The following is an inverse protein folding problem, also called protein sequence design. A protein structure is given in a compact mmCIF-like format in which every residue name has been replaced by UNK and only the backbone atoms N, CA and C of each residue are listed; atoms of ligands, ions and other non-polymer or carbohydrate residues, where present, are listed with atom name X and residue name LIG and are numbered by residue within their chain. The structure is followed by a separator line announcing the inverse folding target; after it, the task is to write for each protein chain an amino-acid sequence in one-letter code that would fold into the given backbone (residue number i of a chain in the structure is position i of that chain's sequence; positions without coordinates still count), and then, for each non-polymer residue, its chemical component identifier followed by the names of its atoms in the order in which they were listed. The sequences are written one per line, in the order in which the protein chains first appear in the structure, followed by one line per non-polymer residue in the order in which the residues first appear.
data_IF_114743836950
#
_entry.id   IF_114743836950
#
_cell.length_a   1.000
_cell.length_b   1.000
_cell.length_c   1.000
_cell.angle_alpha   90.00
_cell.angle_beta   90.00
_cell.angle_gamma   90.00
#
_symmetry.space_group_name_H-M   'P 1'
#
loop_
_entity.id
_entity.type
_entity.pdbx_description
1 polymer ?
#
# COMPACT_ATOMS: atom_id res chain seq x y z
N UNK A 1 7.67 -3.71 -6.19
CA UNK A 1 9.18 -3.73 -6.65
C UNK A 1 10.52 -3.80 -5.19
N UNK A 2 11.56 -3.38 -5.74
CA UNK A 2 13.06 -4.17 -4.88
C UNK A 2 13.30 -2.86 -4.07
N UNK A 3 12.41 -1.28 -4.05
CA UNK A 3 13.14 -0.15 -3.76
C UNK A 3 14.27 0.26 -3.70
N UNK A 4 14.89 -0.51 -4.80
CA UNK A 4 16.55 0.27 -5.19
C UNK A 4 17.19 1.19 -5.82
N UNK A 5 15.16 2.29 -6.20
CA UNK A 5 15.46 3.37 -7.17
C UNK A 5 16.39 4.57 -6.47
N UNK A 6 17.03 4.93 -5.38
CA UNK A 6 17.77 5.73 -4.58
C UNK A 6 19.18 5.82 -5.41
N UNK A 7 19.38 4.22 -5.60
CA UNK A 7 21.26 3.80 -6.08
C UNK A 7 21.18 3.43 -7.66
N UNK A 8 22.44 3.49 -8.30
CA UNK A 8 22.74 3.06 -9.71
C UNK A 8 23.19 1.40 -9.25
N UNK A 9 23.45 0.91 -10.05
CA UNK A 9 23.73 -0.80 -10.00
C UNK A 9 24.84 -0.38 -9.72
N UNK A 10 25.30 -1.87 -8.66
CA UNK A 10 26.17 -1.92 -8.02
C UNK A 10 26.23 -2.41 -6.59
N UNK A 11 27.28 -2.94 -5.65
CA UNK A 11 27.10 -3.34 -4.08
C UNK A 11 26.39 -2.67 -3.67
N UNK A 12 26.29 -1.24 -3.82
CA UNK A 12 25.67 -0.42 -2.40
C UNK A 12 23.78 -0.92 -2.74
N UNK A 13 23.78 -0.87 -4.07
CA UNK A 13 22.59 -0.99 -4.44
C UNK A 13 21.90 -1.91 -3.89
N UNK A 14 22.81 -3.18 -4.20
CA UNK A 14 22.14 -4.40 -3.12
C UNK A 14 22.41 -4.62 -1.78
N UNK A 15 22.97 -3.58 -1.01
CA UNK A 15 22.97 -3.42 0.36
C UNK A 15 21.83 -2.87 0.86
N UNK A 16 21.83 -1.55 0.04
CA UNK A 16 20.65 -0.61 0.08
C UNK A 16 18.99 -1.62 0.02
N UNK A 17 18.81 -2.72 -0.97
CA UNK A 17 17.70 -3.79 -1.15
C UNK A 17 17.50 -4.75 -0.18
N UNK A 18 18.77 -5.16 0.20
CA UNK A 18 18.62 -6.15 1.38
C UNK A 18 18.16 -5.29 2.40
N UNK A 19 18.77 -3.71 3.07
CA UNK A 19 17.93 -3.21 4.03
C UNK A 19 16.52 -3.23 4.31
N UNK A 20 15.71 -2.36 3.21
CA UNK A 20 14.80 -2.39 2.69
C UNK A 20 13.94 -3.45 3.20
N UNK A 21 14.01 -4.86 2.77
CA UNK A 21 13.36 -6.06 2.79
C UNK A 21 13.95 -6.69 4.29
N UNK A 22 14.83 -6.15 4.63
CA UNK A 22 14.94 -6.57 6.07
C UNK A 22 14.03 -5.76 7.09
N UNK A 23 13.82 -4.34 7.02
CA UNK A 23 13.06 -3.24 7.59
C UNK A 23 11.37 -3.24 7.39
N UNK A 24 11.17 -4.29 5.88
CA UNK A 24 10.06 -4.63 5.67
C UNK A 24 9.21 -5.91 6.85
N UNK A 25 10.18 -6.53 6.82
CA UNK A 25 9.70 -8.00 7.31
C UNK A 25 9.58 -7.65 8.49
N UNK A 26 10.98 -6.44 9.73
CA UNK A 26 10.88 -6.26 11.21
C UNK A 26 9.18 -5.21 11.33
N UNK A 27 9.27 -4.68 10.55
CA UNK A 27 7.55 -4.34 10.33
C UNK A 27 6.59 -5.18 10.17
N UNK A 28 6.29 -6.13 9.38
CA UNK A 28 5.37 -7.31 8.87
C UNK A 28 5.95 -8.27 10.56
N UNK A 29 6.89 -8.20 11.00
CA UNK A 29 6.75 -9.34 12.29
C UNK A 29 6.28 -8.41 14.03
N UNK A 30 6.42 -7.43 13.72
CA UNK A 30 6.17 -6.03 14.35
C UNK A 30 4.61 -6.12 14.47
N UNK A 31 3.87 -5.88 12.88
CA UNK A 31 2.22 -6.01 13.00
C UNK A 31 1.61 -7.29 13.37
N UNK A 32 2.08 -8.64 12.75
CA UNK A 32 2.06 -9.98 12.80
C UNK A 32 1.03 -10.22 12.14
N UNK A 33 1.04 -9.71 10.55
CA UNK A 33 0.87 -9.72 9.27
C UNK A 33 1.40 -11.09 8.58
N UNK A 34 2.60 -11.53 9.08
CA UNK A 34 3.14 -12.60 8.29
C UNK A 34 4.08 -12.41 7.25
N UNK A 35 5.01 -13.43 6.67
CA UNK A 35 6.19 -12.86 5.94
C UNK A 35 5.99 -12.11 5.15
N UNK A 36 6.54 -11.07 4.17
CA UNK A 36 6.15 -10.55 3.16
C UNK A 36 6.94 -11.24 2.04
N UNK A 37 6.21 -11.05 0.73
CA UNK A 37 6.77 -11.98 -0.24
C UNK A 37 7.26 -11.12 -1.35
N UNK A 38 8.56 -10.62 -1.51
CA UNK A 38 9.01 -9.52 -2.56
C UNK A 38 8.84 -10.61 -3.74
N UNK A 39 8.46 -9.77 -5.01
CA UNK A 39 8.61 -9.46 -6.04
C UNK A 39 9.79 -9.10 -6.92
N UNK A 40 10.41 -9.01 -7.64
CA UNK A 40 11.63 -8.69 -8.29
C UNK A 40 11.41 -7.64 -9.34
N UNK A 41 10.67 -6.77 -9.21
CA UNK A 41 10.39 -5.76 -9.98
C UNK A 41 11.49 -4.55 -9.66
N UNK A 42 12.18 -3.96 -10.61
CA UNK A 42 12.82 -2.86 -10.15
C UNK A 42 12.46 -1.97 -9.80
N UNK A 43 12.52 -0.86 -8.82
CA UNK A 43 11.61 0.44 -8.26
C UNK A 43 12.03 1.24 -9.53
N UNK A 44 11.07 1.67 -9.86
CA UNK A 44 10.34 2.55 -10.64
C UNK A 44 10.27 2.06 -12.34
N UNK A 45 10.16 0.94 -12.42
CA UNK A 45 9.78 -0.04 -13.17
C UNK A 45 8.87 -0.53 -13.95
N UNK A 46 8.14 -0.89 -12.68
CA UNK A 46 7.10 -1.71 -12.62
C UNK A 46 6.13 -1.18 -13.63
N UNK A 47 5.30 -1.53 -14.57
CA UNK A 47 4.43 -1.54 -15.55
C UNK A 47 3.34 -2.30 -15.34
N UNK A 48 2.09 -1.71 -15.79
CA UNK A 48 0.92 -1.70 -15.76
C UNK A 48 0.78 -2.75 -17.32
N UNK A 49 0.55 -4.09 -16.95
CA UNK A 49 0.39 -5.28 -18.61
C UNK A 49 -0.44 -6.18 -17.82
N UNK A 50 -0.46 -7.19 -18.47
CA UNK A 50 -0.98 -8.45 -18.54
C UNK A 50 -0.35 -9.34 -17.54
N UNK A 51 0.94 -9.12 -17.97
CA UNK A 51 1.84 -10.34 -16.55
C UNK A 51 1.69 -9.87 -15.58
N UNK A 52 1.75 -8.66 -15.13
CA UNK A 52 1.15 -8.62 -13.50
C UNK A 52 0.20 -8.54 -12.87
N UNK A 53 -0.52 -8.18 -13.94
CA UNK A 53 -1.89 -8.53 -13.85
C UNK A 53 -2.40 -9.73 -13.21
N UNK A 54 -1.83 -10.75 -14.49
CA UNK A 54 -1.95 -12.54 -14.20
C UNK A 54 -1.25 -12.85 -13.00
N UNK A 55 -0.25 -12.36 -12.49
CA UNK A 55 0.26 -12.43 -11.53
C UNK A 55 -0.13 -12.49 -10.52
N UNK A 56 -0.75 -10.88 -9.97
CA UNK A 56 -1.90 -10.80 -8.94
C UNK A 56 -3.16 -11.55 -8.99
N UNK A 57 -4.31 -11.78 -10.05
CA UNK A 57 -4.71 -12.42 -10.06
C UNK A 57 -4.59 -13.97 -9.67
N UNK A 58 -3.34 -14.89 -9.85
CA UNK A 58 -2.96 -15.88 -9.14
C UNK A 58 -2.57 -15.89 -8.18
N UNK A 59 -1.77 -15.00 -7.31
CA UNK A 59 -1.78 -14.48 -5.71
C UNK A 59 -3.26 -14.49 -5.13
N UNK A 60 -4.09 -13.87 -5.46
CA UNK A 60 -5.67 -13.50 -5.19
C UNK A 60 -6.15 -15.37 -5.28
N UNK A 61 -5.76 -15.86 -5.83
CA UNK A 61 -6.60 -17.29 -6.28
C UNK A 61 -5.69 -18.04 -4.96
N UNK A 62 -4.49 -18.03 -5.26
CA UNK A 62 -3.44 -19.26 -4.31
C UNK A 62 -3.94 -18.28 -2.60
N UNK A 63 -4.28 -17.05 -2.26
CA UNK A 63 -4.46 -17.08 -0.72
C UNK A 63 -5.78 -17.25 -0.46
N UNK A 64 -6.88 -17.22 -2.12
CA UNK A 64 -8.36 -17.03 -1.39
C UNK A 64 -8.78 -15.77 -1.12
N UNK A 65 -7.99 -14.38 -1.14
CA UNK A 65 -8.03 -13.53 -0.31
C UNK A 65 -9.53 -12.81 -1.46
N UNK A 66 -10.30 -12.17 -0.13
CA UNK A 66 -11.50 -11.33 -0.72
C UNK A 66 -11.36 -9.88 -0.51
N UNK A 67 -10.48 -9.63 0.38
CA UNK A 67 -9.29 -7.95 0.17
C UNK A 67 -8.52 -8.17 -0.48
N UNK A 68 -8.62 -6.95 -1.65
CA UNK A 68 -7.11 -6.48 -2.10
C UNK A 68 -7.03 -4.97 -1.99
N UNK A 69 -5.84 -4.66 -0.97
CA UNK A 69 -5.55 -3.56 -0.74
C UNK A 69 -4.50 -3.39 -1.80
N UNK A 70 -4.42 -2.18 -2.51
CA UNK A 70 -3.70 -1.07 -3.17
C UNK A 70 -3.40 0.35 -3.07
N UNK A 71 -2.08 0.80 -3.12
CA UNK A 71 -1.53 2.37 -3.11
C UNK A 71 -2.68 2.61 -4.61
N UNK A 72 -3.04 4.03 -3.72
CA UNK A 72 -4.13 4.90 -4.84
C UNK A 72 -4.39 5.10 -6.17
N UNK A 73 -4.57 5.37 -7.27
CA UNK A 73 -4.04 6.25 -8.22
C UNK A 73 -3.65 7.47 -8.57
N UNK A 74 -3.86 8.03 -7.38
CA UNK A 74 -3.67 9.69 -7.24
C UNK A 74 -1.97 9.61 -6.85
N UNK A 75 -1.34 8.47 -6.57
CA UNK A 75 -0.47 8.59 -6.05
C UNK A 75 0.90 9.15 -6.53
N UNK A 76 2.20 9.86 -6.12
CA UNK A 76 3.64 10.56 -6.87
C UNK A 76 4.55 9.58 -8.03
N UNK A 77 4.01 8.28 -6.84
CA UNK A 77 4.98 7.14 -7.34
C UNK A 77 4.21 6.58 -8.77
N UNK A 78 5.58 6.54 -9.80
CA UNK A 78 4.76 5.64 -10.83
C UNK A 78 4.78 3.94 -10.97
N UNK A 79 5.39 3.45 -9.64
CA UNK A 79 4.96 2.18 -9.37
C UNK A 79 3.58 2.05 -8.45
N UNK A 80 3.33 2.71 -7.62
CA UNK A 80 1.41 2.79 -6.74
C UNK A 80 0.85 2.96 -7.87
N UNK A 81 1.39 4.01 -8.81
CA UNK A 81 0.09 3.99 -10.12
C UNK A 81 -0.10 2.75 -10.55
N UNK A 82 1.32 2.48 -11.20
CA UNK A 82 1.07 1.27 -12.58
C UNK A 82 0.18 0.20 -11.53
N UNK A 83 0.62 -0.15 -10.14
CA UNK A 83 0.19 -1.24 -9.23
C UNK A 83 -1.63 -1.23 -9.19
N UNK A 84 -2.07 0.11 -9.32
CA UNK A 84 -3.27 0.31 -8.45
C UNK A 84 -4.13 0.01 -9.55
N UNK A 85 -3.49 0.78 -10.91
CA UNK A 85 -4.64 -0.06 -12.28
C UNK A 85 -4.15 -1.77 -12.51
N UNK A 86 -3.26 -2.47 -12.20
CA UNK A 86 -3.74 -3.59 -12.00
C UNK A 86 -4.36 -4.37 -11.40
N UNK A 87 -4.40 -3.72 -9.89
CA UNK A 87 -5.43 -4.27 -8.60
C UNK A 87 -6.61 -3.71 -9.55
N UNK A 88 -6.91 -2.52 -9.93
CA UNK A 88 -8.13 -2.32 -10.53
C UNK A 88 -9.24 -3.49 -11.87
N UNK A 89 -7.78 -4.17 -12.31
CA UNK A 89 -7.85 -4.83 -13.76
C UNK A 89 -8.32 -6.39 -12.93
N UNK A 90 -7.57 -6.31 -11.89
CA UNK A 90 -7.73 -7.84 -11.27
C UNK A 90 -9.35 -8.05 -10.98
N UNK A 91 -9.90 -6.47 -10.20
CA UNK A 91 -11.16 -6.74 -9.05
C UNK A 91 -12.10 -7.01 -10.12
N UNK A 92 -11.89 -6.26 -11.16
CA UNK A 92 -13.05 -6.70 -12.43
C UNK A 92 -12.93 -7.97 -13.17
N UNK A 93 -11.81 -8.48 -13.17
CA UNK A 93 -11.62 -10.29 -13.61
C UNK A 93 -12.52 -10.98 -12.55
N UNK A 94 -11.97 -10.94 -11.49
CA UNK A 94 -12.18 -11.77 -10.17
C UNK A 94 -14.02 -11.51 -10.01
N UNK A 95 -14.47 -10.20 -9.97
CA UNK A 95 -15.75 -9.82 -10.10
C UNK A 95 -16.31 -9.68 -8.43
N UNK A 96 -17.69 -10.31 -7.91
CA UNK A 96 -18.01 -10.18 -6.72
C UNK A 96 -17.56 -10.57 -5.48
N UNK A 97 -16.49 -11.66 -5.80
CA UNK A 97 -15.67 -12.16 -4.37
C UNK A 97 -14.25 -11.44 -4.01
N UNK A 98 -14.13 -10.14 -4.70
CA UNK A 98 -13.23 -9.28 -4.18
C UNK A 98 -13.18 -7.92 -4.17
N UNK A 99 -13.20 -7.63 -2.89
CA UNK A 99 -13.33 -6.20 -2.68
C UNK A 99 -11.94 -5.24 -2.97
N UNK A 100 -12.01 -4.41 -3.47
CA UNK A 100 -10.26 -3.61 -3.53
C UNK A 100 -10.70 -2.23 -3.03
N UNK A 101 -9.62 -2.14 -1.99
CA UNK A 101 -9.51 -0.96 -0.71
C UNK A 101 -8.18 -0.28 -1.30
N UNK A 102 -8.20 1.05 -2.04
CA UNK A 102 -7.40 2.30 -1.96
C UNK A 102 -6.78 2.46 -1.15
N UNK A 103 -5.24 2.97 -0.73
CA UNK A 103 -4.84 3.51 0.44
C UNK A 103 -4.02 4.69 0.44
N UNK A 104 -3.94 5.34 0.94
CA UNK A 104 -2.97 6.58 0.73
C UNK A 104 -1.60 6.23 1.07
N UNK A 105 -0.80 6.88 0.51
CA UNK A 105 0.96 6.69 1.13
C UNK A 105 1.27 8.17 0.94
N UNK A 106 1.47 8.57 -0.11
CA UNK A 106 2.26 10.01 -0.74
C UNK A 106 1.38 11.01 -1.10
N UNK A 107 0.20 10.58 -1.63
CA UNK A 107 -0.78 11.33 -2.06
C UNK A 107 -2.46 11.24 -1.43
N UNK A 108 -3.15 11.95 -1.23
CA UNK A 108 -4.08 12.07 0.19
C UNK A 108 -5.15 11.59 -1.30
N UNK A 109 -5.88 10.68 -1.11
CA UNK A 109 -7.08 10.04 -1.94
C UNK A 109 -8.49 10.83 -1.55
N UNK A 110 -9.70 10.68 -2.37
CA UNK A 110 -11.09 11.26 -1.92
C UNK A 110 -11.66 9.83 -1.31
N UNK A 111 -11.57 9.68 -0.17
CA UNK A 111 -12.41 8.75 0.94
C UNK A 111 -13.64 8.34 1.05
N UNK A 112 -14.19 7.26 0.72
CA UNK A 112 -15.74 6.51 1.11
C UNK A 112 -15.60 5.70 2.35
N UNK A 113 -14.74 5.33 2.98
CA UNK A 113 -14.51 4.99 3.99
C UNK A 113 -13.55 5.23 5.26
N UNK A 114 -13.88 5.33 6.31
CA UNK A 114 -12.87 5.96 7.39
C UNK A 114 -12.67 4.95 8.08
N UNK A 115 -11.39 4.50 8.37
CA UNK A 115 -11.27 3.24 9.74
C UNK A 115 -10.40 4.61 10.87
N UNK A 116 -11.41 4.14 12.03
CA UNK A 116 -10.76 4.82 13.01
C UNK A 116 -9.49 3.56 13.65
N UNK A 117 -8.52 4.46 13.67
CA UNK A 117 -7.62 2.89 14.22
C UNK A 117 -6.51 4.29 15.16
N UNK A 118 -7.24 4.80 16.65
CA UNK A 118 -7.02 5.52 17.83
C UNK A 118 -6.06 4.60 18.51
N UNK A 119 -6.66 3.16 18.64
CA UNK A 119 -6.02 1.87 19.51
C UNK A 119 -4.68 1.79 18.91
N UNK A 120 -4.73 2.15 17.68
CA UNK A 120 -3.33 1.15 16.99
C UNK A 120 -2.42 2.17 16.26
N UNK A 121 -2.72 3.74 16.59
CA UNK A 121 -1.63 4.76 16.16
C UNK A 121 -0.24 4.67 16.99
N UNK A 122 -0.04 3.94 18.39
CA UNK A 122 1.16 3.56 18.40
C UNK A 122 1.84 2.39 17.99
N UNK A 123 1.02 1.41 17.53
CA UNK A 123 1.88 0.43 16.95
C UNK A 123 2.21 0.65 15.57
N UNK A 124 1.17 1.66 14.99
CA UNK A 124 1.61 1.84 13.18
C UNK A 124 2.65 2.85 13.57
N UNK A 125 2.74 3.59 14.28
CA UNK A 125 4.36 4.42 14.83
C UNK A 125 5.60 3.92 14.33
N UNK A 126 5.07 2.89 15.69
CA UNK A 126 6.14 1.59 15.57
C UNK A 126 6.60 0.81 14.29
N UNK A 127 5.89 0.48 13.95
CA UNK A 127 6.05 -0.05 11.99
C UNK A 127 6.39 0.90 11.19
N UNK A 128 6.06 2.19 11.30
CA UNK A 128 7.06 3.12 10.40
C UNK A 128 8.73 3.46 11.26
N UNK A 129 8.64 3.57 12.07
CA UNK A 129 9.89 3.68 12.54
C UNK A 129 11.14 2.09 12.29
N UNK A 130 10.76 1.19 11.86
CA UNK A 130 11.20 0.55 10.90
C UNK A 130 11.94 0.51 10.14
N UNK A 131 11.32 1.33 9.33
CA UNK A 131 11.89 1.97 7.76
C UNK A 131 12.61 2.99 8.11
N UNK A 132 13.95 2.79 8.52
CA UNK A 132 15.23 3.62 9.10
C UNK A 132 15.66 4.47 7.71
N UNK A 133 15.89 3.53 6.54
CA UNK A 133 16.42 3.96 5.10
C UNK A 133 15.46 5.20 4.77
N UNK A 134 14.22 4.91 4.56
CA UNK A 134 13.17 6.24 4.34
C UNK A 134 13.04 7.46 5.00
N UNK A 135 13.06 7.54 5.99
CA UNK A 135 13.11 8.21 7.49
C UNK A 135 14.21 8.83 7.83
N UNK A 136 15.32 8.27 7.22
CA UNK A 136 16.89 9.34 7.18
C UNK A 136 16.48 10.45 5.64
N UNK A 137 15.39 9.93 4.48
CA UNK A 137 15.18 10.93 3.40
C UNK A 137 14.23 11.78 3.46
N UNK A 138 13.16 11.30 4.59
CA UNK A 138 11.85 12.35 4.76
C UNK A 138 11.42 12.11 6.12
N UNK A 139 10.99 13.32 6.46
CA UNK A 139 10.01 12.67 7.92
C UNK A 139 8.52 12.17 7.35
N UNK A 140 8.51 10.94 6.94
CA UNK A 140 7.38 10.53 6.81
C UNK A 140 6.60 9.93 7.91
N UNK A 141 6.97 9.43 8.83
CA UNK A 141 6.26 9.13 10.33
C UNK A 141 5.24 11.05 10.54
N UNK A 142 5.82 11.89 10.20
CA UNK A 142 5.14 13.11 10.27
C UNK A 142 3.97 13.44 10.11
N UNK A 143 4.17 13.46 8.50
CA UNK A 143 3.76 13.10 7.06
C UNK A 143 2.11 12.15 7.22
N UNK A 144 2.74 11.47 7.46
CA UNK A 144 1.67 9.77 8.12
C UNK A 144 0.58 10.29 9.15
N UNK A 145 1.46 10.64 10.34
CA UNK A 145 0.43 10.90 11.24
C UNK A 145 -0.40 12.31 11.01
N UNK A 146 -0.11 13.66 10.32
CA UNK A 146 -0.87 14.63 9.95
C UNK A 146 -1.85 14.40 9.16
N UNK A 147 -1.57 13.53 7.92
CA UNK A 147 -2.78 12.58 7.48
C UNK A 147 -3.53 12.00 8.53
N UNK A 148 -3.18 11.60 9.35
CA UNK A 148 -3.95 10.72 10.07
C UNK A 148 -5.04 11.72 10.78
N UNK A 149 -4.44 12.42 11.55
CA UNK A 149 -5.10 13.42 12.26
C UNK A 149 -6.27 13.98 11.26
N UNK A 150 -6.05 14.53 10.51
CA UNK A 150 -6.65 15.39 9.00
C UNK A 150 -7.88 14.34 9.03
N UNK A 151 -7.58 13.06 9.08
CA UNK A 151 -8.89 12.00 8.59
C UNK A 151 -10.21 12.26 9.81
N UNK A 152 -9.38 12.73 11.04
CA UNK A 152 -10.29 12.73 11.83
C UNK A 152 -11.50 13.99 11.89
N UNK A 153 -11.26 15.09 10.52
CA UNK A 153 -12.28 16.64 11.00
C UNK A 153 -13.24 16.18 10.90
N UNK A 154 -14.12 14.58 10.10
CA UNK A 154 -15.64 14.99 10.11
C UNK A 154 -16.26 13.68 11.26
N UNK A 155 -15.18 13.32 12.25
CA UNK A 155 -15.39 12.33 12.88
C UNK A 155 -15.67 12.68 14.01
N UNK A 156 -16.15 12.11 15.27
CA UNK A 156 -15.97 12.21 16.56
C UNK A 156 -14.92 12.58 17.89
N UNK A 157 -15.06 13.58 18.26
CA UNK A 157 -13.96 13.94 18.86
C UNK A 157 -13.46 13.06 19.67
N UNK A 158 -13.90 11.86 20.03
CA UNK A 158 -12.75 10.66 20.65
C UNK A 158 -12.13 10.15 19.67
N UNK A 159 -12.09 10.08 18.49
CA UNK A 159 -11.45 9.27 17.41
C UNK A 159 -9.87 10.45 17.02
N UNK A 160 -8.69 9.86 17.69
CA UNK A 160 -7.69 10.53 17.46
C UNK A 160 -6.72 10.32 16.72
N UNK A 161 -7.33 9.38 15.98
CA UNK A 161 -6.78 9.38 14.54
C UNK A 161 -7.30 8.08 13.30
N UNK A 162 -7.23 8.39 12.14
CA UNK A 162 -8.24 7.23 11.14
C UNK A 162 -7.61 7.40 9.48
N UNK A 163 -7.62 6.37 9.61
CA UNK A 163 -7.18 5.98 7.83
C UNK A 163 -8.46 5.86 6.97
N UNK A 164 -7.64 6.75 5.91
CA UNK A 164 -8.89 6.86 4.66
C UNK A 164 -8.49 6.12 3.51
N UNK A 165 -10.36 5.28 3.34
CA UNK A 165 -9.93 4.26 2.01
C UNK A 165 -10.89 4.40 1.22
N UNK A 166 -10.77 4.01 -0.70
CA UNK A 166 -11.68 4.06 -1.32
C UNK A 166 -11.98 2.73 -1.72
N UNK A 167 -13.30 2.29 -1.44
CA UNK A 167 -13.47 1.12 -1.37
C UNK A 167 -14.64 0.64 -2.62
N UNK A 168 -13.94 0.12 -3.01
CA UNK A 168 -14.82 -0.64 -4.54
C UNK A 168 -15.09 -1.99 -4.59
N UNK A 169 -16.29 -2.31 -3.97
CA UNK A 169 -17.01 -3.73 -3.72
C UNK A 169 -17.03 -4.47 -5.34
N UNK A 170 -17.20 -5.52 -5.76
CA UNK A 170 -17.23 -6.54 -6.67
C UNK A 170 -18.39 -5.84 -7.46
N UNK A 171 -19.81 -5.47 -6.88
CA UNK A 171 -20.77 -5.53 -7.46
C UNK A 171 -20.77 -3.77 -8.32
N UNK A 172 -19.95 -2.99 -7.68
CA UNK A 172 -19.71 -1.67 -8.42
C UNK A 172 -18.68 -1.74 -9.42
N UNK A 173 -17.47 -2.75 -9.38
CA UNK A 173 -16.62 -2.48 -10.39
C UNK A 173 -17.19 -3.28 -12.00
N UNK A 174 -17.99 -4.30 -11.76
CA UNK A 174 -18.86 -4.61 -12.87
C UNK A 174 -19.75 -3.48 -13.20
N UNK A 175 -20.43 -2.60 -12.79
CA UNK A 175 -21.52 -1.97 -13.62
C UNK A 175 -20.95 -0.47 -13.72
N UNK A 176 -20.16 0.53 -13.12
CA UNK A 176 -19.65 1.55 -13.18
C UNK A 176 -18.96 2.21 -13.50
N UNK A 177 -17.53 1.34 -13.98
CA UNK A 177 -16.35 2.20 -14.20
C UNK A 177 -15.83 1.94 -15.69
N UNK A 178 -15.70 2.93 -16.35
CA UNK A 178 -15.71 2.95 -18.30
C UNK A 178 -14.56 2.01 -18.07
#
# INVERSE_FOLDING_TARGET
TDGGGFYAAGPERDAYIAQRRQESRTAAAYLGYGEPVFWEYRDRELLYNETLVQRLCETVAKTSASWLYAPSPYELHPDHRHLSWAALAVARRTGRSLTLAFYEIGAPLPPNRLLDISDLLERKSQAIHCFVSQLSVQAYDRHVEALNYYRTYTLSREIEAAEGYWVIDGDTVTKNLP
#
